data_IF_826395255849
#
_entry.id   IF_826395255849
#
_cell.length_a   1.000
_cell.length_b   1.000
_cell.length_c   1.000
_cell.angle_alpha   90.00
_cell.angle_beta   90.00
_cell.angle_gamma   90.00
#
_symmetry.space_group_name_H-M   'P 1'
#
loop_
_entity.id
_entity.type
_entity.pdbx_description
1 polymer ?
#
# COMPACT_ATOMS: atom_id res chain seq x y z
N UNK A 1 -17.71 10.00 4.14
CA UNK A 1 -16.90 9.28 2.82
C UNK A 1 -15.49 9.88 3.04
N UNK A 2 -14.74 8.97 3.45
CA UNK A 2 -12.93 9.06 2.92
C UNK A 2 -12.97 9.45 1.75
N UNK A 3 -11.87 10.36 1.23
CA UNK A 3 -11.43 10.73 0.40
C UNK A 3 -10.67 9.44 -0.22
N UNK A 4 -10.94 8.74 -1.68
CA UNK A 4 -10.68 7.53 -2.08
C UNK A 4 -9.42 7.98 -2.17
N UNK A 5 -8.47 7.06 -1.33
CA UNK A 5 -6.69 7.53 -1.20
C UNK A 5 -6.36 6.03 -2.29
N UNK A 6 -5.46 7.09 -3.38
CA UNK A 6 -5.32 6.33 -5.00
C UNK A 6 -4.54 5.24 -4.37
N UNK A 7 -3.86 4.64 -4.74
CA UNK A 7 -2.99 3.14 -4.80
C UNK A 7 -1.65 4.03 -4.63
N UNK A 8 -1.43 5.46 -5.84
CA UNK A 8 -0.26 6.53 -5.46
C UNK A 8 -0.33 7.04 -3.96
N UNK A 9 -0.87 7.45 -3.52
CA UNK A 9 -0.99 8.05 -2.40
C UNK A 9 -1.03 7.30 -1.10
N UNK A 10 -1.92 6.13 -1.02
CA UNK A 10 -1.28 4.91 0.06
C UNK A 10 0.10 4.71 -0.02
N UNK A 11 0.91 4.33 -1.34
CA UNK A 11 2.16 3.80 -1.45
C UNK A 11 2.80 5.09 -0.92
N UNK A 12 2.79 6.08 -0.97
CA UNK A 12 3.71 7.08 -0.34
C UNK A 12 3.20 7.09 1.01
N UNK A 13 2.11 6.99 1.40
CA UNK A 13 2.14 7.17 2.97
C UNK A 13 3.03 5.92 3.39
N UNK A 14 2.70 4.51 2.89
CA UNK A 14 3.58 3.11 3.29
C UNK A 14 4.77 3.75 3.17
N UNK A 15 5.55 4.34 2.17
CA UNK A 15 7.38 4.78 2.30
C UNK A 15 7.96 5.45 3.06
N UNK A 16 6.50 7.08 3.57
CA UNK A 16 6.70 7.83 4.79
C UNK A 16 6.49 6.88 6.17
N UNK A 17 6.29 5.84 6.15
CA UNK A 17 5.95 4.77 7.72
C UNK A 17 6.99 3.75 7.52
N UNK A 18 7.95 4.40 6.75
CA UNK A 18 9.31 3.13 6.67
C UNK A 18 9.03 1.63 6.52
N UNK A 19 7.71 1.51 5.45
CA UNK A 19 7.07 0.18 5.30
C UNK A 19 8.36 -0.73 4.37
N UNK A 20 8.59 0.08 3.70
CA UNK A 20 10.01 -0.52 2.37
C UNK A 20 11.19 -0.49 3.15
N UNK A 21 11.62 0.16 4.39
CA UNK A 21 13.02 0.20 4.72
C UNK A 21 13.86 -1.42 4.84
N UNK A 22 13.41 -2.09 4.93
CA UNK A 22 14.01 -3.23 5.03
C UNK A 22 14.04 -4.37 2.96
N UNK A 23 13.84 -2.98 2.16
CA UNK A 23 14.37 -3.29 1.10
C UNK A 23 16.11 -2.96 1.11
N UNK A 24 16.65 -3.07 0.13
CA UNK A 24 17.87 -2.10 -0.38
C UNK A 24 17.84 -0.41 -0.47
N UNK A 25 18.40 0.25 -0.08
CA UNK A 25 19.05 1.66 -0.36
C UNK A 25 18.37 1.71 -2.43
N UNK A 26 18.80 1.12 -3.02
CA UNK A 26 18.55 1.11 -4.03
C UNK A 26 17.34 0.83 -5.02
N UNK A 27 16.55 0.00 -4.41
CA UNK A 27 15.09 -0.26 -4.62
C UNK A 27 14.24 0.99 -3.66
N UNK A 28 14.72 1.59 -2.80
CA UNK A 28 13.62 2.19 -2.01
C UNK A 28 13.97 3.89 -2.68
N UNK A 29 15.29 3.97 -3.46
CA UNK A 29 15.82 4.83 -4.62
C UNK A 29 14.90 5.25 -5.92
N UNK A 30 14.78 3.37 -6.10
CA UNK A 30 14.09 3.79 -6.90
C UNK A 30 12.36 3.72 -7.19
N UNK A 31 12.10 3.16 -6.11
CA UNK A 31 10.78 3.36 -5.63
C UNK A 31 10.02 5.26 -5.61
N UNK A 32 11.26 5.82 -4.92
CA UNK A 32 10.63 6.93 -4.89
C UNK A 32 10.81 7.70 -5.72
N UNK A 33 11.76 7.38 -6.75
CA UNK A 33 11.94 8.04 -8.30
C UNK A 33 10.50 7.55 -9.09
N UNK A 34 10.41 6.47 -8.87
CA UNK A 34 9.12 5.83 -9.51
C UNK A 34 7.36 6.62 -8.87
N UNK A 35 7.68 7.09 -8.08
CA UNK A 35 6.78 8.02 -7.27
C UNK A 35 6.52 9.26 -8.04
N UNK A 36 7.50 9.65 -8.12
CA UNK A 36 7.95 11.04 -8.61
C UNK A 36 7.56 11.18 -9.53
N UNK A 37 7.91 10.42 -10.87
CA UNK A 37 7.32 10.19 -12.21
C UNK A 37 5.93 9.78 -12.72
N UNK A 38 5.18 9.20 -11.61
CA UNK A 38 3.70 8.61 -11.62
C UNK A 38 3.02 9.70 -11.24
N UNK A 39 2.11 9.91 -12.87
CA UNK A 39 1.09 10.97 -12.65
C UNK A 39 -0.40 10.34 -12.56
N UNK A 40 -0.92 10.57 -11.88
CA UNK A 40 -2.48 10.21 -11.96
C UNK A 40 -3.35 10.55 -13.11
N UNK A 41 -4.36 10.01 -13.96
CA UNK A 41 -4.68 8.67 -13.41
C UNK A 41 -3.33 7.38 -14.05
N UNK A 42 -3.03 6.56 -12.96
CA UNK A 42 -2.39 5.47 -13.06
C UNK A 42 -2.93 4.30 -13.81
N UNK A 43 -2.06 3.63 -14.88
CA UNK A 43 -2.33 2.47 -16.03
C UNK A 43 -2.50 1.54 -14.97
N UNK A 44 -3.18 0.73 -15.68
CA UNK A 44 -3.15 -0.50 -14.89
C UNK A 44 -2.27 -1.15 -14.66
N UNK A 45 -1.23 -0.98 -15.02
CA UNK A 45 0.35 -1.78 -15.47
C UNK A 45 1.02 -0.98 -14.45
N UNK A 46 1.12 0.20 -14.00
CA UNK A 46 1.75 1.03 -12.92
C UNK A 46 0.97 1.11 -11.33
N UNK A 47 -0.23 0.56 -12.03
CA UNK A 47 -1.24 0.21 -10.50
C UNK A 47 -0.70 -0.90 -10.17
N UNK A 48 -0.85 -2.09 -10.76
CA UNK A 48 -0.57 -3.49 -10.60
C UNK A 48 1.10 -3.56 -9.86
N UNK A 49 2.14 -2.77 -10.58
CA UNK A 49 3.29 -2.60 -9.81
C UNK A 49 3.53 -2.44 -8.67
N UNK A 50 2.77 -1.13 -8.24
CA UNK A 50 2.90 -0.84 -6.99
C UNK A 50 2.58 -1.47 -6.03
N UNK A 51 0.77 -2.40 -6.98
CA UNK A 51 0.30 -3.58 -5.67
C UNK A 51 1.13 -4.70 -5.27
N UNK A 52 2.36 -4.86 -5.93
CA UNK A 52 3.15 -5.85 -5.79
C UNK A 52 3.98 -5.46 -5.06
N UNK A 53 4.98 -4.17 -4.73
CA UNK A 53 5.50 -3.84 -4.08
C UNK A 53 4.68 -3.77 -2.27
N UNK A 54 3.83 -3.81 -2.45
CA UNK A 54 3.18 -3.75 -1.04
C UNK A 54 3.03 -5.01 -0.20
N UNK A 55 2.94 -6.26 -1.26
CA UNK A 55 3.08 -7.39 -0.80
C UNK A 55 4.22 -7.82 0.07
N UNK A 56 5.35 -7.24 -0.24
CA UNK A 56 6.56 -6.64 0.54
C UNK A 56 6.56 -5.71 1.58
N UNK A 57 5.79 -5.10 1.66
CA UNK A 57 5.94 -4.18 2.50
C UNK A 57 5.45 -4.65 3.83
N UNK A 58 6.38 -4.15 5.26
CA UNK A 58 6.47 -4.32 6.60
C UNK A 58 5.43 -3.60 7.30
N UNK A 59 4.64 -4.57 7.68
CA UNK A 59 3.22 -4.05 8.26
C UNK A 59 3.44 -4.06 9.68
N UNK A 60 4.18 -4.69 10.27
CA UNK A 60 4.08 -5.02 11.80
C UNK A 60 4.80 -2.99 12.73
N UNK A 61 5.08 -2.09 11.63
CA UNK A 61 5.00 -0.35 12.64
C UNK A 61 4.11 0.26 11.78
N UNK A 62 3.38 0.01 11.08
CA UNK A 62 2.65 1.10 9.89
C UNK A 62 1.00 0.97 10.82
N UNK A 63 0.63 2.11 10.91
CA UNK A 63 -0.68 2.81 11.96
C UNK A 63 -1.49 1.95 11.51
N UNK A 64 -2.63 1.78 12.04
CA UNK A 64 -3.12 0.51 11.96
C UNK A 64 -4.84 1.25 10.75
N UNK A 65 -4.99 3.19 10.96
CA UNK A 65 -5.84 3.01 9.54
C UNK A 65 -5.21 2.84 8.73
N UNK A 66 -4.00 3.17 8.59
CA UNK A 66 -3.33 3.53 7.15
C UNK A 66 -3.24 1.86 6.20
N UNK A 67 -3.21 0.83 7.80
CA UNK A 67 -3.00 -0.60 7.33
C UNK A 67 -4.57 -0.86 6.60
N UNK A 68 -5.65 -0.53 7.47
CA UNK A 68 -7.34 -0.96 7.16
C UNK A 68 -7.23 -0.33 5.59
N UNK A 69 -6.78 1.30 5.15
CA UNK A 69 -7.38 2.10 3.93
C UNK A 69 -6.20 0.65 3.11
N UNK A 70 -5.16 0.72 2.91
CA UNK A 70 -4.75 -0.50 1.87
C UNK A 70 -4.89 -1.75 2.26
N UNK A 71 -5.71 -2.00 2.59
CA UNK A 71 -6.38 -3.81 2.93
C UNK A 71 -7.73 -3.89 2.30
N UNK A 72 -8.92 -2.93 2.44
CA UNK A 72 -9.82 -1.72 1.74
C UNK A 72 -9.54 -2.09 0.32
N UNK A 73 -8.24 -1.48 -0.16
CA UNK A 73 -8.09 -0.90 -1.52
C UNK A 73 -8.06 -2.33 -2.68
N UNK A 74 -6.96 -3.10 -1.89
CA UNK A 74 -6.85 -4.55 -1.94
C UNK A 74 -7.94 -5.48 -2.35
N UNK A 75 -8.64 -5.59 -1.25
CA UNK A 75 -10.33 -6.59 -1.57
C UNK A 75 -10.99 -6.01 -2.63
N UNK A 76 -11.41 -4.70 -2.72
CA UNK A 76 -11.96 -4.37 -3.77
C UNK A 76 -11.37 -4.33 -4.97
N UNK A 77 -9.80 -4.60 -5.43
CA UNK A 77 -9.43 -4.88 -6.53
C UNK A 77 -9.29 -6.80 -6.60
N UNK A 78 -9.81 -7.35 -5.79
CA UNK A 78 -9.61 -8.84 -5.65
C UNK A 78 -8.00 -9.58 -4.97
N UNK A 79 -7.86 -8.84 -4.52
CA UNK A 79 -6.44 -9.30 -3.98
C UNK A 79 -6.01 -9.53 -2.22
N UNK A 80 -5.29 -10.24 -1.69
CA UNK A 80 -5.37 -10.13 -0.35
C UNK A 80 -5.02 -9.03 0.06
N UNK A 81 -5.43 -9.09 1.40
CA UNK A 81 -4.69 -8.24 2.09
C UNK A 81 -3.07 -8.12 2.30
N UNK A 82 -2.37 -6.95 2.85
CA UNK A 82 -1.34 -6.72 3.45
C UNK A 82 -0.79 -7.58 4.72
N UNK A 83 -2.08 -7.56 5.19
CA UNK A 83 -2.04 -8.64 6.99
C UNK A 83 -3.36 -8.56 7.42
N UNK A 84 -3.48 -9.74 7.15
CA UNK A 84 -5.15 -10.42 8.19
C UNK A 84 -5.43 -9.55 9.44
N UNK A 85 -6.34 -8.53 8.70
CA UNK A 85 -6.70 -8.27 10.15
C UNK A 85 -7.87 -9.52 10.64
N UNK A 86 -7.50 -9.66 11.43
CA UNK A 86 -8.27 -10.59 12.73
C UNK A 86 -9.58 -9.44 12.87
N UNK A 87 -10.73 -8.93 11.89
CA UNK A 87 -11.83 -8.82 12.38
C UNK A 87 -12.37 -9.92 13.08
N UNK A 88 -12.06 -9.23 14.33
CA UNK A 88 -13.09 -10.28 15.21
C UNK A 88 -14.34 -9.87 14.80
N UNK A 89 -15.12 -10.94 14.43
CA UNK A 89 -16.68 -11.15 13.67
C UNK A 89 -17.20 -11.25 15.29
N UNK A 90 -17.29 -9.95 15.76
CA UNK A 90 -18.65 -10.01 16.72
C UNK A 90 -19.53 -10.44 16.63
N UNK A 91 -19.51 -12.21 16.50
CA UNK A 91 -20.57 -13.18 16.22
C UNK A 91 -21.89 -12.83 17.41
N UNK A 92 -22.87 -11.84 16.96
CA UNK A 92 -24.47 -11.66 17.66
C UNK A 92 -25.23 -13.14 16.83
#
# INVERSE_FOLDING_TARGET
MLPSKTVLSLTIDLLAHNAFNHLKDEDISALHHLIVKLQEPLTAIQQNLLLTFWNHAYTGDLPAALLYRCNTVLQQLGRNPLEEMMVEVEMY
#
